data_IF_403752870511
#
_entry.id   IF_403752870511
#
_cell.length_a   1.000
_cell.length_b   1.000
_cell.length_c   1.000
_cell.angle_alpha   90.00
_cell.angle_beta   90.00
_cell.angle_gamma   90.00
#
_symmetry.space_group_name_H-M   'P 1'
#
loop_
_entity.id
_entity.type
_entity.pdbx_description
1 polymer ?
#
# COMPACT_ATOMS: atom_id res chain seq x y z
N UNK A 1 7.78 6.27 -12.58
CA UNK A 1 6.61 5.95 -11.27
C UNK A 1 7.01 6.09 -9.91
N UNK A 2 6.25 6.50 -9.17
CA UNK A 2 7.17 6.45 -7.17
C UNK A 2 5.46 6.12 -6.99
N UNK A 3 5.64 4.77 -5.94
CA UNK A 3 4.81 4.09 -5.22
C UNK A 3 4.86 4.32 -3.70
N UNK A 4 3.82 4.55 -3.01
CA UNK A 4 4.02 5.21 -1.78
C UNK A 4 5.17 6.09 -1.51
N UNK A 5 5.13 6.89 -1.48
CA UNK A 5 6.49 7.17 -1.36
C UNK A 5 6.44 8.25 -0.16
N UNK A 6 7.60 7.81 1.16
CA UNK A 6 7.25 8.43 2.75
C UNK A 6 8.28 9.94 2.72
N UNK A 7 8.17 10.53 3.62
CA UNK A 7 8.85 11.58 3.43
C UNK A 7 10.96 11.10 3.93
N UNK A 8 11.90 11.70 3.57
CA UNK A 8 11.22 13.22 2.58
C UNK A 8 11.55 13.09 0.75
N UNK A 9 10.89 13.90 0.39
CA UNK A 9 10.67 13.41 -0.93
C UNK A 9 11.78 13.75 -1.83
N UNK A 10 12.63 14.55 -1.49
CA UNK A 10 14.06 14.67 -1.69
C UNK A 10 14.88 13.61 -2.68
N UNK A 11 14.73 12.19 -1.31
CA UNK A 11 15.36 11.24 -2.34
C UNK A 11 14.80 10.60 -2.85
N UNK A 12 14.04 10.67 -3.59
CA UNK A 12 13.44 10.53 -4.80
C UNK A 12 14.19 11.26 -6.10
N UNK A 13 14.38 12.34 -5.54
CA UNK A 13 14.34 12.97 -6.79
C UNK A 13 15.94 12.69 -7.08
N UNK A 14 16.94 12.81 -5.77
CA UNK A 14 18.21 12.38 -6.01
C UNK A 14 18.45 10.98 -6.75
N UNK A 15 17.70 10.05 -6.12
CA UNK A 15 17.82 8.88 -7.25
C UNK A 15 17.32 8.66 -8.19
N UNK A 16 16.54 9.50 -8.68
CA UNK A 16 15.99 9.61 -10.14
C UNK A 16 16.97 10.40 -10.67
N UNK A 17 17.37 11.17 -10.71
CA UNK A 17 18.96 12.41 -11.25
C UNK A 17 19.79 10.92 -11.18
N UNK A 18 20.33 10.28 -10.06
CA UNK A 18 21.58 9.38 -9.97
C UNK A 18 20.89 8.41 -11.34
N UNK A 19 20.04 8.10 -11.76
CA UNK A 19 20.06 7.03 -12.22
C UNK A 19 19.34 7.73 -13.75
N UNK A 20 19.30 9.04 -14.44
CA UNK A 20 18.77 9.58 -15.08
C UNK A 20 17.46 9.19 -15.33
N UNK A 21 16.81 8.87 -14.19
CA UNK A 21 15.16 9.34 -14.82
C UNK A 21 14.48 10.10 -14.54
N UNK A 22 13.15 10.54 -14.86
CA UNK A 22 12.33 11.12 -14.60
C UNK A 22 10.97 10.79 -14.04
N UNK A 23 10.47 11.60 -12.79
CA UNK A 23 9.62 11.00 -11.88
C UNK A 23 8.59 11.44 -13.07
N UNK A 24 7.49 11.11 -14.08
CA UNK A 24 6.33 11.46 -14.14
C UNK A 24 4.87 11.36 -13.54
N UNK A 25 5.13 10.67 -13.08
CA UNK A 25 3.65 9.62 -12.12
C UNK A 25 3.92 9.11 -10.64
N UNK A 26 3.26 9.52 -9.61
CA UNK A 26 2.82 9.29 -8.43
C UNK A 26 2.11 8.71 -8.01
N UNK A 27 1.66 7.60 -7.18
CA UNK A 27 0.16 7.28 -6.64
C UNK A 27 1.08 6.84 -5.27
N UNK A 28 -0.59 6.47 -4.45
CA UNK A 28 -0.37 5.78 -3.48
C UNK A 28 -1.07 4.62 -3.56
N UNK A 29 -1.09 3.85 -3.04
CA UNK A 29 -1.90 2.59 -2.80
C UNK A 29 -3.23 2.39 -2.27
N UNK A 30 -3.08 3.23 -1.07
CA UNK A 30 -4.11 3.17 -0.35
C UNK A 30 -4.11 4.27 0.86
N UNK A 31 -5.06 4.62 1.37
CA UNK A 31 -5.09 5.98 2.33
C UNK A 31 -4.49 5.58 3.77
N UNK A 32 -2.78 5.92 3.83
CA UNK A 32 -1.97 5.23 4.87
C UNK A 32 -2.77 6.22 5.55
N UNK A 33 -2.05 5.31 7.41
CA UNK A 33 -2.88 5.48 8.46
C UNK A 33 -1.77 5.39 9.28
N UNK A 34 -0.45 5.29 8.64
CA UNK A 34 0.96 5.26 9.37
C UNK A 34 2.10 6.09 9.07
N UNK A 35 1.88 6.57 8.11
CA UNK A 35 2.98 7.70 8.08
C UNK A 35 2.16 8.55 7.07
N UNK A 36 3.09 9.76 7.20
CA UNK A 36 2.77 11.03 6.22
C UNK A 36 2.97 10.55 4.82
N UNK A 37 2.18 10.24 3.75
CA UNK A 37 2.24 10.35 2.60
C UNK A 37 3.00 11.62 1.81
N UNK A 38 4.20 11.19 1.15
CA UNK A 38 5.33 12.78 0.15
C UNK A 38 4.74 12.82 -1.29
N UNK A 39 3.54 12.09 -1.62
CA UNK A 39 3.01 11.64 -3.28
C UNK A 39 2.74 13.21 -3.51
N UNK A 40 2.25 14.08 -2.91
CA UNK A 40 1.67 15.61 -3.17
C UNK A 40 2.83 16.55 -3.30
N UNK A 41 3.69 16.53 -2.51
CA UNK A 41 4.93 17.25 -2.28
C UNK A 41 5.70 16.77 -3.34
N UNK A 42 6.40 15.38 -3.75
CA UNK A 42 6.87 14.56 -4.79
C UNK A 42 5.90 15.14 -6.24
N UNK A 43 4.78 15.14 -6.10
CA UNK A 43 4.18 15.53 -7.39
C UNK A 43 4.06 16.73 -7.72
N UNK A 44 4.32 17.88 -6.76
CA UNK A 44 4.48 19.50 -6.74
C UNK A 44 6.24 19.64 -7.44
N UNK A 45 7.34 18.92 -7.01
CA UNK A 45 8.72 19.51 -6.56
C UNK A 45 9.07 18.94 -8.22
N UNK A 46 8.06 17.57 -8.82
CA UNK A 46 8.43 16.84 -10.05
C UNK A 46 7.98 17.59 -11.25
N UNK A 47 6.60 18.15 -11.21
CA UNK A 47 5.52 18.12 -11.77
C UNK A 47 4.82 16.47 -12.13
N UNK A 48 5.09 15.80 -11.94
CA UNK A 48 4.34 14.60 -12.16
C UNK A 48 2.82 14.49 -12.20
N UNK A 49 2.49 13.67 -12.56
CA UNK A 49 0.66 13.06 -12.30
C UNK A 49 0.86 12.64 -11.10
N UNK A 50 -0.49 13.30 -10.41
CA UNK A 50 -0.63 12.45 -8.42
C UNK A 50 -1.75 11.86 -9.15
N UNK A 51 -2.20 10.52 -8.55
CA UNK A 51 -2.86 9.30 -8.44
C UNK A 51 -3.45 9.14 -7.51
N UNK A 52 -4.85 9.13 -7.06
CA UNK A 52 -5.06 8.20 -5.98
C UNK A 52 -6.41 7.50 -6.24
N UNK A 53 -6.95 6.65 -5.15
CA UNK A 53 -8.17 5.42 -5.60
C UNK A 53 -9.49 6.60 -5.42
N UNK A 54 -9.91 6.34 -6.50
CA UNK A 54 -11.58 6.86 -6.43
C UNK A 54 -12.34 6.20 -6.12
N UNK A 55 -11.89 5.36 -4.51
CA UNK A 55 -13.06 4.79 -3.72
C UNK A 55 -12.17 5.59 -2.46
N UNK A 56 -11.75 6.59 -2.33
CA UNK A 56 -11.31 7.27 -1.17
C UNK A 56 -11.59 8.88 -1.51
N UNK A 57 -11.52 9.60 -0.51
CA UNK A 57 -11.85 11.03 -0.49
C UNK A 57 -10.57 12.34 -0.42
N UNK A 58 -10.05 12.84 -1.58
CA UNK A 58 -8.90 13.74 -1.17
C UNK A 58 -9.35 14.90 -1.58
N UNK A 59 -8.85 15.82 -0.61
CA UNK A 59 -9.39 17.45 -1.24
C UNK A 59 -7.59 18.01 -1.50
N UNK A 60 -6.85 17.07 -2.15
CA UNK A 60 -5.76 17.13 -2.81
C UNK A 60 -6.14 16.89 -4.28
N UNK A 61 -5.61 18.26 -5.31
CA UNK A 61 -5.80 17.67 -6.77
C UNK A 61 -4.98 16.37 -7.18
N UNK A 62 -5.37 15.49 -7.53
CA UNK A 62 -5.27 14.54 -8.26
C UNK A 62 -5.94 14.07 -9.62
N UNK A 63 -5.39 12.69 -10.55
CA UNK A 63 -6.17 12.24 -11.31
C UNK A 63 -6.37 10.67 -10.19
N UNK A 64 -7.89 10.76 -10.59
CA UNK A 64 -9.05 9.07 -9.69
C UNK A 64 -8.38 7.90 -10.67
N UNK A 65 -8.28 6.83 -9.83
CA UNK A 65 -7.99 5.58 -10.48
C UNK A 65 -9.13 4.19 -10.11
N UNK A 66 -9.43 3.81 -11.10
CA UNK A 66 -10.34 2.52 -10.51
C UNK A 66 -10.24 1.63 -10.64
N UNK A 67 -10.82 -0.14 -10.23
CA UNK A 67 -10.56 -1.43 -11.18
C UNK A 67 -10.71 -1.16 -12.32
N UNK A 68 -10.21 -1.81 -13.02
CA UNK A 68 -9.56 -1.78 -14.53
C UNK A 68 -8.78 -0.83 -15.17
N UNK A 69 -8.71 0.12 -14.36
CA UNK A 69 -7.94 1.08 -15.33
C UNK A 69 -6.33 0.75 -15.65
N UNK A 70 -6.02 1.61 -16.51
CA UNK A 70 -4.56 1.44 -17.09
C UNK A 70 -3.70 2.47 -16.69
N UNK A 71 -2.24 2.76 -16.55
CA UNK A 71 -1.70 3.64 -16.36
C UNK A 71 -0.07 3.52 -16.96
N UNK A 72 0.49 4.21 -18.12
CA UNK A 72 1.64 4.61 -18.84
C UNK A 72 2.20 4.68 -18.21
N UNK A 73 3.70 3.34 -18.26
CA UNK A 73 4.51 3.65 -17.32
C UNK A 73 6.13 3.66 -18.37
N UNK A 74 6.40 4.73 -19.04
CA UNK A 74 7.14 4.49 -19.95
C UNK A 74 6.22 3.76 -21.47
N UNK A 75 7.38 2.53 -21.74
CA UNK A 75 6.66 1.75 -23.07
C UNK A 75 5.97 0.85 -22.21
N UNK A 76 5.57 0.31 -21.16
CA UNK A 76 4.66 -0.55 -20.32
C UNK A 76 3.48 0.07 -20.20
N UNK A 77 2.52 -0.37 -19.73
CA UNK A 77 0.84 -0.38 -18.57
C UNK A 77 1.32 -0.89 -18.14
N UNK A 78 0.59 -0.18 -16.79
CA UNK A 78 0.38 -0.51 -15.58
C UNK A 78 -1.08 -0.95 -15.13
N UNK A 79 -1.52 -2.03 -14.70
CA UNK A 79 -2.89 -2.47 -14.77
C UNK A 79 -3.19 -2.10 -13.04
N UNK A 80 -4.93 -1.53 -12.56
CA UNK A 80 -5.02 -1.42 -11.53
C UNK A 80 -6.02 -2.36 -11.30
N UNK A 81 -6.27 -2.70 -9.77
CA UNK A 81 -6.90 -3.68 -9.34
C UNK A 81 -7.58 -3.26 -7.99
N UNK A 82 -8.63 -2.78 -7.77
CA UNK A 82 -9.32 -2.45 -6.66
C UNK A 82 -9.09 -3.66 -5.82
N UNK A 83 -9.07 -3.88 -4.28
CA UNK A 83 -8.33 -4.92 -3.61
C UNK A 83 -8.42 -4.32 -2.17
N UNK A 84 -9.97 -4.38 -1.79
CA UNK A 84 -9.99 -3.80 -0.58
C UNK A 84 -10.24 -4.72 0.67
N UNK A 85 -9.90 -4.36 1.56
CA UNK A 85 -9.79 -5.14 3.15
C UNK A 85 -8.79 -4.44 4.03
N UNK A 86 -7.54 -3.72 3.81
CA UNK A 86 -6.61 -2.84 4.73
C UNK A 86 -8.00 -1.68 4.66
N UNK A 87 -7.56 -0.72 3.24
CA UNK A 87 -8.75 -0.07 3.75
C UNK A 87 -9.72 0.14 2.48
N UNK A 88 -10.82 0.61 2.38
CA UNK A 88 -11.88 0.82 1.26
C UNK A 88 -11.55 0.86 -0.32
N UNK A 89 -10.21 2.20 -0.49
CA UNK A 89 -9.63 2.17 -1.39
C UNK A 89 -8.50 1.74 -1.86
N UNK A 90 -8.33 0.60 -1.64
CA UNK A 90 -6.68 0.02 -1.29
C UNK A 90 -6.58 -0.62 -3.30
N UNK A 91 -5.78 -0.35 -3.36
CA UNK A 91 -5.11 -0.85 -4.86
C UNK A 91 -3.94 -1.98 -5.14
N UNK A 92 -4.15 -2.50 -6.12
CA UNK A 92 -3.06 -3.19 -6.64
C UNK A 92 -2.52 -2.91 -7.85
N UNK A 93 -1.35 -2.64 -8.33
CA UNK A 93 -0.81 -2.06 -9.61
C UNK A 93 0.17 -3.34 -10.29
N UNK A 94 -0.13 -3.68 -11.12
CA UNK A 94 0.39 -4.92 -12.39
C UNK A 94 0.92 -4.40 -13.09
N UNK A 95 2.11 -4.86 -13.06
CA UNK A 95 2.74 -4.58 -14.67
C UNK A 95 3.91 -5.79 -15.35
N UNK A 96 3.27 -6.30 -16.34
CA UNK A 96 3.14 -7.50 -17.24
C UNK A 96 3.09 -8.71 -16.83
N UNK A 97 2.39 -8.54 -15.63
CA UNK A 97 1.71 -9.91 -14.90
C UNK A 97 2.79 -10.66 -14.25
N UNK A 98 3.76 -9.20 -14.25
CA UNK A 98 4.79 -10.42 -13.29
C UNK A 98 5.39 -9.36 -11.64
N UNK A 99 4.63 -8.00 -11.81
CA UNK A 99 5.11 -7.76 -10.52
C UNK A 99 3.97 -6.75 -10.24
N UNK A 100 3.44 -7.24 -8.86
CA UNK A 100 2.42 -6.90 -8.33
C UNK A 100 2.64 -6.02 -6.98
N UNK A 101 2.41 -4.64 -7.29
CA UNK A 101 2.20 -3.69 -5.92
C UNK A 101 1.01 -3.80 -4.99
N UNK A 102 1.16 -4.17 -4.04
CA UNK A 102 -0.47 -4.83 -3.18
C UNK A 102 -0.25 -3.70 -1.77
N UNK A 103 0.52 -2.66 -1.71
CA UNK A 103 0.37 -2.10 -0.50
C UNK A 103 0.16 -3.04 0.89
N UNK A 104 -0.55 -2.70 1.37
CA UNK A 104 -0.63 -3.31 2.87
C UNK A 104 -1.77 -4.76 2.54
N UNK A 105 -2.04 -4.79 1.64
CA UNK A 105 -3.41 -5.88 1.56
C UNK A 105 -2.48 -7.15 1.52
N UNK A 106 -1.44 -7.71 0.97
CA UNK A 106 -0.74 -9.47 1.07
C UNK A 106 0.65 -8.91 1.04
N UNK A 107 1.63 -9.05 2.62
CA UNK A 107 2.59 -9.17 3.53
C UNK A 107 3.61 -10.37 2.92
N UNK A 108 4.78 -10.26 3.22
CA UNK A 108 5.50 -11.64 2.90
C UNK A 108 5.33 -12.77 3.75
N UNK A 109 4.68 -12.41 5.19
CA UNK A 109 4.54 -12.80 6.50
C UNK A 109 3.21 -13.13 6.93
N UNK A 110 2.30 -12.20 6.33
CA UNK A 110 1.47 -11.75 6.90
C UNK A 110 0.05 -11.17 5.87
N UNK A 111 -0.87 -10.37 6.32
CA UNK A 111 -1.90 -9.60 5.88
C UNK A 111 -2.20 -8.26 6.85
N UNK A 112 -2.63 -7.27 5.86
CA UNK A 112 -2.39 -6.00 6.15
C UNK A 112 -4.34 -6.22 7.56
N UNK A 113 -3.87 -4.84 7.76
CA UNK A 113 -5.28 -5.24 9.45
C UNK A 113 -6.37 -4.49 8.75
N UNK A 114 -7.86 -5.01 9.09
CA UNK A 114 -8.37 -4.18 8.43
C UNK A 114 -9.51 -3.36 9.62
N UNK A 115 -8.66 -2.83 10.98
CA UNK A 115 -9.83 -2.35 11.60
C UNK A 115 -8.83 -0.94 11.61
N UNK A 116 -8.39 -0.38 10.29
CA UNK A 116 -8.56 1.33 10.76
C UNK A 116 -9.72 2.35 10.64
N UNK A 117 -10.70 1.37 10.09
CA UNK A 117 -12.31 1.98 10.38
C UNK A 117 -13.21 1.18 11.45
N UNK A 118 -14.38 1.91 11.58
CA UNK A 118 -14.79 0.63 12.52
C UNK A 118 -15.94 -0.20 12.05
N UNK A 119 -15.34 -1.03 11.03
CA UNK A 119 -15.76 -2.10 10.20
C UNK A 119 -14.73 -3.41 10.11
N UNK A 120 -13.96 -3.35 11.36
CA UNK A 120 -13.36 -4.52 11.12
C UNK A 120 -13.84 -6.23 10.25
N UNK A 121 -15.14 -6.55 10.81
CA UNK A 121 -15.26 -7.65 10.02
C UNK A 121 -16.07 -6.94 8.42
N UNK A 122 -16.08 -6.29 8.27
CA UNK A 122 -16.69 -6.28 6.45
C UNK A 122 -15.20 -6.07 6.07
N UNK A 123 -14.27 -5.02 6.49
CA UNK A 123 -13.06 -5.02 5.82
C UNK A 123 -12.36 -6.33 6.13
N UNK A 124 -12.43 -7.27 6.78
CA UNK A 124 -11.81 -8.32 7.22
C UNK A 124 -12.24 -9.52 6.29
N UNK A 125 -13.79 -9.31 5.60
CA UNK A 125 -14.41 -10.52 4.68
C UNK A 125 -13.75 -9.59 3.65
N UNK A 126 -13.51 -8.58 2.87
CA UNK A 126 -12.88 -8.06 1.90
C UNK A 126 -11.73 -8.37 1.51
N UNK A 127 -10.78 -8.07 2.74
CA UNK A 127 -9.58 -8.88 2.48
C UNK A 127 -9.34 -10.11 1.97
N UNK A 128 -10.31 -11.38 2.68
CA UNK A 128 -9.81 -12.99 2.63
C UNK A 128 -10.57 -12.92 0.78
N UNK A 129 -11.45 -12.52 0.62
CA UNK A 129 -11.94 -11.66 -1.34
C UNK A 129 -10.74 -11.68 -1.99
N UNK A 130 -10.45 -9.91 -1.01
CA UNK A 130 -8.92 -9.84 -2.29
C UNK A 130 -8.18 -10.49 -3.01
N UNK A 131 -7.68 -11.64 -1.46
CA UNK A 131 -6.56 -11.91 -1.62
C UNK A 131 -6.98 -13.44 -2.24
N UNK A 132 -7.78 -14.36 -1.68
CA UNK A 132 -8.48 -15.25 -2.26
C UNK A 132 -8.72 -15.63 -3.81
N UNK A 133 -9.98 -14.24 -4.09
CA UNK A 133 -10.29 -14.22 -5.57
C UNK A 133 -9.23 -13.37 -6.50
N UNK A 134 -8.22 -12.55 -6.09
CA UNK A 134 -7.73 -11.70 -7.15
C UNK A 134 -5.91 -12.30 -6.80
N UNK A 135 -5.60 -11.92 -5.95
CA UNK A 135 -4.13 -11.86 -5.63
C UNK A 135 -3.28 -13.34 -5.61
N UNK A 136 -4.14 -14.25 -5.32
CA UNK A 136 -3.69 -15.78 -5.07
C UNK A 136 -4.10 -16.23 -6.21
N UNK A 137 -4.68 -15.76 -7.77
CA UNK A 137 -4.67 -16.03 -8.88
C UNK A 137 -3.71 -15.59 -9.82
N UNK A 138 -2.64 -14.76 -9.44
CA UNK A 138 -1.86 -14.46 -10.41
C UNK A 138 -1.16 -15.75 -9.98
N UNK A 139 0.11 -15.68 -11.41
CA UNK A 139 0.86 -17.03 -11.83
C UNK A 139 2.10 -16.99 -10.45
N UNK A 140 1.96 -18.48 -10.20
CA UNK A 140 2.87 -18.74 -9.19
C UNK A 140 4.13 -18.06 -8.44
N UNK A 141 4.76 -17.40 -9.77
CA UNK A 141 6.19 -16.85 -9.72
C UNK A 141 5.86 -15.17 -10.10
N UNK A 142 4.36 -14.70 -9.89
CA UNK A 142 4.59 -13.14 -9.60
C UNK A 142 5.02 -12.67 -8.57
N UNK A 143 6.01 -11.70 -8.64
CA UNK A 143 6.51 -11.07 -7.31
C UNK A 143 5.33 -9.75 -6.94
N UNK A 144 5.06 -10.49 -5.90
CA UNK A 144 4.48 -9.55 -5.05
C UNK A 144 5.15 -8.61 -4.09
N UNK A 145 4.69 -6.69 -4.07
CA UNK A 145 5.94 -6.53 -3.64
C UNK A 145 4.84 -5.51 -2.39
N UNK A 146 4.76 -5.98 -0.91
CA UNK A 146 4.49 -4.73 -0.30
C UNK A 146 4.96 -3.63 0.06
N UNK A 147 4.32 -2.78 0.61
CA UNK A 147 4.89 -1.46 1.27
C UNK A 147 5.58 -2.03 2.56
N UNK A 148 5.12 -2.49 3.34
CA UNK A 148 5.85 -2.81 4.88
C UNK A 148 6.53 -4.28 4.82
N UNK A 149 7.59 -4.88 5.63
CA UNK A 149 7.75 -6.06 6.07
C UNK A 149 7.90 -6.38 7.10
N UNK A 150 8.01 -7.37 8.24
CA UNK A 150 7.31 -7.81 9.59
C UNK A 150 9.39 -7.57 9.83
N UNK A 151 9.31 -7.34 11.44
CA UNK A 151 10.64 -7.25 11.97
C UNK A 151 11.48 -9.25 11.67
N UNK A 152 12.65 -9.23 11.45
CA UNK A 152 13.27 -10.58 10.66
C UNK A 152 13.09 -10.81 9.37
N UNK A 153 11.95 -10.50 8.71
CA UNK A 153 12.51 -10.97 7.36
C UNK A 153 13.46 -10.60 6.58
N UNK A 154 14.08 -11.22 5.58
CA UNK A 154 15.04 -10.98 5.05
C UNK A 154 14.74 -10.83 3.78
N UNK A 155 15.52 -9.37 3.19
CA UNK A 155 15.24 -9.63 1.93
C UNK A 155 16.14 -10.46 0.86
N UNK A 156 15.32 -10.65 -0.31
CA UNK A 156 16.24 -11.32 -1.33
C UNK A 156 17.97 -11.15 -1.54
N UNK A 157 18.52 -11.96 -2.39
CA UNK A 157 20.01 -11.08 -2.32
C UNK A 157 20.37 -9.60 -2.92
N UNK A 158 18.90 -9.51 -4.15
CA UNK A 158 19.03 -8.21 -4.60
C UNK A 158 18.56 -6.86 -4.00
N UNK A 159 18.35 -7.32 -2.28
CA UNK A 159 18.13 -6.74 -1.36
C UNK A 159 16.51 -5.89 -1.50
N UNK A 160 15.66 -6.52 -2.05
CA UNK A 160 14.01 -6.46 -2.16
C UNK A 160 13.26 -7.54 -1.34
N UNK A 161 12.69 -7.03 -0.55
CA UNK A 161 11.32 -7.70 0.07
C UNK A 161 9.97 -8.07 -0.93
N UNK A 162 9.79 -9.54 -0.77
CA UNK A 162 8.71 -9.97 -1.89
C UNK A 162 8.26 -10.93 -1.25
N UNK A 163 7.23 -11.81 -1.64
CA UNK A 163 6.31 -12.71 -1.90
C UNK A 163 5.67 -13.02 -3.13
N UNK A 164 5.55 -14.18 -3.26
CA UNK A 164 4.81 -14.65 -3.90
C UNK A 164 3.57 -15.73 -4.12
N UNK A 165 2.66 -16.01 -5.09
CA UNK A 165 1.18 -16.33 -4.50
C UNK A 165 1.84 -17.88 -4.01
N UNK A 166 2.76 -18.33 -4.81
CA UNK A 166 3.19 -20.02 -3.92
C UNK A 166 3.83 -19.78 -2.92
N UNK A 167 4.37 -18.60 -2.51
CA UNK A 167 5.36 -18.64 -1.01
C UNK A 167 3.78 -18.02 0.03
N UNK A 168 2.96 -17.49 -0.64
CA UNK A 168 1.91 -16.89 0.20
C UNK A 168 0.77 -17.86 0.47
N UNK A 169 0.68 -18.51 -0.34
CA UNK A 169 -0.14 -19.95 0.20
C UNK A 169 0.25 -21.03 1.21
N UNK A 170 1.84 -20.77 1.45
CA UNK A 170 2.48 -21.48 2.60
C UNK A 170 1.91 -20.49 4.31
N UNK A 171 1.16 -19.61 4.21
CA UNK A 171 0.85 -18.90 5.69
C UNK A 171 -0.40 -19.90 6.34
N UNK A 172 -0.44 -20.28 7.25
CA UNK A 172 -1.32 -20.89 7.82
C UNK A 172 -2.67 -20.12 7.80
N UNK A 173 -2.43 -18.77 7.83
CA UNK A 173 -3.23 -18.40 7.69
C UNK A 173 -4.35 -18.05 6.37
N UNK A 174 -3.78 -18.07 5.56
CA UNK A 174 -4.51 -18.59 4.06
C UNK A 174 -5.05 -19.49 3.86
N UNK A 175 -5.39 -20.44 4.67
CA UNK A 175 -5.42 -21.59 5.07
C UNK A 175 -6.63 -21.78 5.34
N UNK A 176 -7.37 -21.11 6.36
CA UNK A 176 -8.52 -21.11 7.05
C UNK A 176 -9.29 -20.62 6.38
N UNK A 177 -10.73 -20.88 6.69
CA UNK A 177 -11.56 -20.56 5.55
C UNK A 177 -12.41 -19.49 5.81
N UNK A 178 -13.21 -18.29 5.31
CA UNK A 178 -13.80 -17.49 5.79
C UNK A 178 -13.57 -16.70 6.71
N UNK A 179 -14.69 -17.74 7.21
CA UNK A 179 -15.13 -17.05 8.55
C UNK A 179 -13.82 -17.35 9.83
N UNK A 180 -13.20 -18.34 9.49
CA UNK A 180 -12.08 -18.62 10.53
C UNK A 180 -11.37 -17.46 10.17
N UNK A 181 -10.62 -17.15 9.20
CA UNK A 181 -9.82 -15.82 8.81
C UNK A 181 -10.49 -14.50 9.38
N UNK A 182 -11.68 -14.23 8.84
CA UNK A 182 -12.31 -12.82 9.55
C UNK A 182 -12.02 -13.02 11.39
N UNK A 183 -12.56 -14.03 11.83
CA UNK A 183 -12.73 -13.60 12.84
C UNK A 183 -11.07 -14.00 13.62
N UNK A 184 -10.29 -14.84 13.27
CA UNK A 184 -9.12 -14.51 13.57
C UNK A 184 -8.13 -13.39 13.39
N UNK A 185 -8.29 -12.49 12.21
CA UNK A 185 -7.39 -11.11 12.05
C UNK A 185 -7.96 -10.08 12.94
N UNK A 186 -9.26 -10.07 12.85
CA UNK A 186 -9.66 -9.51 13.64
C UNK A 186 -9.53 -9.25 15.13
N UNK A 187 -9.49 -10.65 15.67
CA UNK A 187 -8.88 -10.65 17.36
C UNK A 187 -7.40 -10.39 17.13
N UNK A 188 -6.71 -10.78 16.26
CA UNK A 188 -4.84 -10.27 16.28
C UNK A 188 -4.95 -8.75 16.38
N UNK A 189 -5.61 -8.22 15.84
CA UNK A 189 -5.77 -6.58 16.17
C UNK A 189 -5.16 -6.18 17.55
N UNK A 190 -3.99 -5.12 16.89
CA UNK A 190 -3.21 -4.44 18.11
C UNK A 190 -3.62 -3.17 18.00
N UNK A 191 -3.02 -1.93 19.17
CA UNK A 191 -3.66 -0.88 19.31
C UNK A 191 -3.55 0.25 18.10
N UNK A 192 -4.34 0.75 17.35
CA UNK A 192 -3.29 2.03 15.93
C UNK A 192 -2.57 2.21 16.41
N UNK A 193 -1.93 3.28 15.58
CA UNK A 193 -0.91 4.35 15.73
C UNK A 193 -1.23 4.90 16.34
N UNK A 194 -0.34 5.73 17.15
CA UNK A 194 -0.62 6.60 17.95
C UNK A 194 -1.79 7.88 17.03
N UNK A 195 -1.07 8.48 16.06
CA UNK A 195 -1.74 9.61 15.55
C UNK A 195 -2.11 9.24 13.86
N UNK A 196 -2.57 7.83 13.90
CA UNK A 196 -3.10 7.28 12.80
C UNK A 196 -4.03 8.59 12.41
N UNK A 197 -5.38 9.06 13.30
CA UNK A 197 -6.15 9.92 12.87
C UNK A 197 -5.64 11.05 12.02
N UNK A 198 -4.89 11.48 12.23
CA UNK A 198 -3.95 12.51 12.40
C UNK A 198 -3.62 12.86 10.70
N UNK A 199 -2.70 11.40 10.79
CA UNK A 199 -2.06 11.05 9.66
C UNK A 199 -3.17 10.83 8.40
N UNK A 200 -4.10 10.56 8.45
CA UNK A 200 -5.42 10.37 8.00
C UNK A 200 -5.93 11.48 7.38
N UNK A 201 -5.75 12.58 8.40
CA UNK A 201 -6.20 14.03 7.89
C UNK A 201 -5.32 14.57 7.06
N UNK A 202 -4.08 14.96 6.78
CA UNK A 202 -2.69 14.94 6.49
C UNK A 202 -2.51 14.49 5.04
N UNK A 203 -3.06 13.38 4.91
CA UNK A 203 -2.80 12.36 3.73
C UNK A 203 -4.24 12.69 3.04
N UNK A 204 -5.28 13.26 3.49
CA UNK A 204 -6.72 13.73 2.76
C UNK A 204 -6.24 14.99 1.94
N UNK A 205 -4.95 15.66 2.98
CA UNK A 205 -4.97 16.61 2.69
C UNK A 205 -5.89 18.38 3.14
N UNK A 206 -6.68 17.75 4.40
CA UNK A 206 -7.73 18.39 5.30
C UNK A 206 -6.98 19.17 6.21
N UNK A 207 -5.73 18.62 6.75
CA UNK A 207 -4.90 19.42 7.48
C UNK A 207 -3.13 19.82 7.01
N UNK A 208 -2.76 20.83 6.72
CA UNK A 208 -1.28 21.18 6.11
C UNK A 208 -0.58 20.26 7.43
N UNK A 209 0.92 19.98 6.55
CA UNK A 209 1.67 19.79 7.42
C UNK A 209 2.56 20.30 6.60
N UNK A 210 4.28 20.38 7.82
CA UNK A 210 5.71 20.82 7.57
C UNK A 210 6.27 19.96 7.48
N UNK A 211 7.80 19.81 6.94
CA UNK A 211 8.40 18.21 7.02
C UNK A 211 8.93 18.14 8.20
N UNK A 212 9.22 19.57 9.24
CA UNK A 212 9.87 19.21 10.75
C UNK A 212 8.79 18.05 11.07
N UNK A 213 7.53 18.44 11.45
CA UNK A 213 6.57 18.05 11.78
C UNK A 213 6.39 16.42 11.68
N UNK A 214 7.05 15.69 10.68
CA UNK A 214 6.20 14.66 9.98
C UNK A 214 7.24 13.69 11.08
N UNK A 215 8.50 13.64 11.47
CA UNK A 215 8.76 12.67 12.43
C UNK A 215 8.42 12.45 14.14
N UNK A 216 7.52 13.63 14.46
CA UNK A 216 6.59 13.80 15.61
C UNK A 216 5.49 13.11 15.66
N UNK A 217 4.86 12.87 14.27
CA UNK A 217 3.71 12.24 13.93
C UNK A 217 3.41 10.39 13.31
N UNK A 218 4.97 10.67 13.11
CA UNK A 218 5.29 9.07 12.79
C UNK A 218 6.22 8.01 13.99
N UNK A 219 5.80 8.70 15.50
CA UNK A 219 6.29 8.05 16.78
C UNK A 219 5.55 6.96 16.97
N UNK A 220 6.40 6.09 16.79
CA UNK A 220 5.47 4.79 17.73
C UNK A 220 5.82 3.30 16.85
N UNK A 221 5.49 2.30 17.57
CA UNK A 221 5.29 0.99 16.33
C UNK A 221 4.30 1.32 15.10
N UNK A 222 5.28 1.01 13.98
CA UNK A 222 4.31 1.28 12.71
C UNK A 222 3.48 -0.28 12.79
N UNK A 223 2.73 -0.73 12.75
CA UNK A 223 1.48 -2.34 12.59
C UNK A 223 0.93 -2.23 11.72
N UNK A 224 1.04 -1.97 10.30
CA UNK A 224 -0.21 -1.96 9.23
C UNK A 224 -0.22 -3.88 9.42
N UNK A 225 0.54 -4.86 9.47
CA UNK A 225 0.21 -5.61 8.95
C UNK A 225 -0.55 -6.68 10.60
N UNK A 226 -0.96 -7.48 10.51
CA UNK A 226 -1.71 -8.64 11.88
C UNK A 226 -0.37 -9.55 12.06
N UNK A 227 -0.22 -9.23 13.39
CA UNK A 227 0.93 -10.33 13.99
C UNK A 227 0.28 -11.25 14.60
#
# INVERSE_FOLDING_TARGET
IVIDPNYPPSKYVEFAEKEGLKITKVIDTHQHADHVSAAKELSKITKAELFFSAKEEYEIEHKKVDDGDTISIGKKQMQVLHTPGHTAGSMTFVVDNKYAFTGDTLFVESVGRPDLRDKAMDFANDLYDTIHKKLLKFESNTKIFPTHHGEGIKPSEDGIFFTTPEMAKKLSLLDLNKEEFTNKIVSMTTPRPMNYSVIIKVNKGTIPIIEEQVPDLEMGPNRCSIQ
#
